data_IF_958887878173
#
_entry.id   IF_958887878173
#
_cell.length_a   1.000
_cell.length_b   1.000
_cell.length_c   1.000
_cell.angle_alpha   90.00
_cell.angle_beta   90.00
_cell.angle_gamma   90.00
#
_symmetry.space_group_name_H-M   'P 1'
#
loop_
_entity.id
_entity.type
_entity.pdbx_description
1 polymer ?
#
# COMPACT_ATOMS: atom_id res chain seq x y z
N UNK A 1 6.79 8.50 -5.29
CA UNK A 1 5.63 9.03 -6.27
C UNK A 1 4.39 9.03 -5.96
N UNK A 2 4.08 7.97 -6.17
CA UNK A 2 2.08 7.81 -6.38
C UNK A 2 1.84 8.21 -5.27
N UNK A 3 2.12 8.04 -3.83
CA UNK A 3 1.48 8.28 -2.60
C UNK A 3 1.30 10.42 -2.22
N UNK A 4 2.16 10.74 -2.68
CA UNK A 4 2.30 12.35 -2.55
C UNK A 4 0.75 13.12 -3.42
N UNK A 5 0.97 12.10 -4.39
CA UNK A 5 0.13 12.46 -5.73
C UNK A 5 -1.34 12.25 -5.30
N UNK A 6 -1.62 11.21 -4.77
CA UNK A 6 -3.06 10.74 -4.43
C UNK A 6 -3.81 11.53 -3.36
N UNK A 7 -2.10 12.26 -2.24
CA UNK A 7 -2.33 12.63 -1.17
C UNK A 7 -2.94 14.18 -1.30
N UNK A 8 -2.00 14.98 -2.42
CA UNK A 8 -2.37 16.41 -2.79
C UNK A 8 -3.88 16.23 -3.50
N UNK A 9 -4.26 14.93 -4.57
CA UNK A 9 -5.35 15.22 -5.66
C UNK A 9 -6.75 15.02 -3.96
N UNK A 10 -6.61 14.28 -2.70
CA UNK A 10 -7.72 14.28 -1.81
C UNK A 10 -7.58 15.21 -1.18
N UNK A 11 -6.51 16.39 -1.05
CA UNK A 11 -6.39 17.73 -0.28
C UNK A 11 -7.29 18.58 -1.65
N UNK A 12 -6.97 18.17 -2.57
CA UNK A 12 -7.59 19.46 -3.70
C UNK A 12 -9.53 19.06 -3.67
N UNK A 13 -9.65 17.80 -3.87
CA UNK A 13 -11.51 17.69 -3.93
C UNK A 13 -11.95 18.19 -2.47
N UNK A 14 -11.03 17.97 -1.23
CA UNK A 14 -11.35 18.76 -0.02
C UNK A 14 -11.49 20.39 -0.06
N UNK A 15 -10.95 21.15 -0.56
CA UNK A 15 -10.84 22.27 -0.90
C UNK A 15 -11.92 22.73 -2.10
N UNK A 16 -11.79 21.83 -3.04
CA UNK A 16 -13.51 22.17 -3.43
C UNK A 16 -14.44 21.66 -3.04
N UNK A 17 -14.90 20.87 -1.85
CA UNK A 17 -15.89 20.30 -1.30
C UNK A 17 -16.24 21.72 -0.19
N UNK A 18 -14.60 22.02 0.52
CA UNK A 18 -15.07 22.94 1.58
C UNK A 18 -15.09 24.58 0.74
N UNK A 19 -15.37 24.89 -0.34
CA UNK A 19 -15.11 26.07 -1.63
C UNK A 19 -13.94 27.28 -1.12
N UNK A 20 -13.23 26.65 -0.74
CA UNK A 20 -11.65 27.31 -0.37
C UNK A 20 -11.05 28.08 -1.91
N UNK A 21 -11.42 29.37 -1.73
CA UNK A 21 -10.22 30.18 -2.37
C UNK A 21 -9.04 29.47 -2.19
N UNK A 22 -8.32 29.78 -3.58
CA UNK A 22 -7.31 30.29 -3.40
C UNK A 22 -6.37 31.68 -2.84
N UNK A 23 -6.84 32.80 -3.17
CA UNK A 23 -6.98 33.64 -2.23
C UNK A 23 -6.67 33.64 -0.76
N UNK A 24 -7.39 32.58 -0.44
CA UNK A 24 -7.99 32.43 1.20
C UNK A 24 -6.29 32.05 2.02
N UNK A 25 -5.23 31.34 1.02
CA UNK A 25 -3.93 30.77 0.77
C UNK A 25 -3.97 29.90 2.37
N UNK A 26 -5.27 29.11 2.70
CA UNK A 26 -5.51 28.45 3.74
C UNK A 26 -4.24 26.53 3.46
N UNK A 27 -3.66 26.49 4.44
CA UNK A 27 -2.84 25.75 4.63
C UNK A 27 -3.53 24.38 4.57
N UNK A 28 -2.78 23.21 4.05
CA UNK A 28 -3.02 21.52 3.72
C UNK A 28 -3.45 21.20 5.24
N UNK A 29 -3.28 21.85 6.43
CA UNK A 29 -3.26 21.40 7.30
C UNK A 29 -4.57 21.78 8.11
N UNK A 30 -4.99 23.43 7.91
CA UNK A 30 -6.32 23.71 8.23
C UNK A 30 -7.39 23.05 7.23
N UNK A 31 -6.79 22.89 5.82
CA UNK A 31 -7.97 21.95 5.70
C UNK A 31 -8.48 20.59 5.79
N UNK A 32 -7.36 19.81 6.46
CA UNK A 32 -8.20 18.49 6.99
C UNK A 32 -8.96 18.86 8.05
N UNK A 33 -8.09 19.40 9.26
CA UNK A 33 -8.70 20.21 10.03
C UNK A 33 -10.10 20.38 9.97
N UNK A 34 -10.80 21.26 9.16
CA UNK A 34 -11.91 21.78 9.01
C UNK A 34 -12.73 19.95 8.84
N UNK A 35 -12.95 19.54 7.74
CA UNK A 35 -12.78 18.32 7.86
C UNK A 35 -13.27 16.78 8.70
N UNK A 36 -12.19 17.68 10.37
CA UNK A 36 -12.14 16.51 10.93
C UNK A 36 -11.94 15.05 10.67
N UNK A 37 -10.93 15.19 9.40
CA UNK A 37 -10.65 13.93 8.58
C UNK A 37 -9.32 13.71 8.61
N UNK A 38 -8.85 12.54 8.31
CA UNK A 38 -7.73 12.37 8.31
C UNK A 38 -7.32 11.86 6.51
N UNK A 39 -5.90 11.78 5.84
CA UNK A 39 -6.32 10.99 4.55
C UNK A 39 -6.44 9.89 4.20
N UNK A 40 -7.06 9.20 3.59
CA UNK A 40 -7.82 7.91 3.96
C UNK A 40 -7.05 7.18 2.46
N UNK A 41 -7.30 7.71 1.36
CA UNK A 41 -7.30 7.34 -0.19
C UNK A 41 -6.23 6.07 -0.25
N UNK A 42 -5.06 6.81 0.23
CA UNK A 42 -3.77 5.70 -0.19
C UNK A 42 -3.67 4.94 1.38
N UNK A 43 -4.27 4.91 2.62
CA UNK A 43 -3.97 3.93 3.66
C UNK A 43 -5.32 2.58 3.15
N UNK A 44 -6.32 3.49 2.30
CA UNK A 44 -7.74 2.14 1.34
C UNK A 44 -6.93 1.76 0.71
N UNK A 45 -6.03 2.29 -0.28
CA UNK A 45 -5.47 1.21 -1.42
C UNK A 45 -4.24 0.66 -0.92
N UNK A 46 -3.87 0.40 0.24
CA UNK A 46 -2.83 -0.36 0.59
C UNK A 46 -3.32 -1.47 1.38
N UNK A 47 -4.46 -1.00 2.20
CA UNK A 47 -5.03 -2.12 2.90
C UNK A 47 -5.77 -2.96 2.22
N UNK A 48 -6.60 -2.73 1.08
CA UNK A 48 -6.83 -3.65 -0.07
C UNK A 48 -6.14 -4.30 -1.10
N UNK A 49 -4.79 -3.94 -1.06
CA UNK A 49 -3.87 -4.83 -1.84
C UNK A 49 -3.47 -5.86 -0.87
N UNK A 50 -3.19 -5.47 0.63
CA UNK A 50 -2.53 -6.33 1.83
C UNK A 50 -3.76 -7.50 1.88
N UNK A 51 -4.93 -6.72 1.91
CA UNK A 51 -5.80 -8.11 2.03
C UNK A 51 -6.19 -9.30 0.44
N UNK A 52 -5.56 -8.64 -0.80
CA UNK A 52 -5.74 -9.23 -2.03
C UNK A 52 -4.27 -10.17 -1.59
N UNK A 53 -3.09 -10.09 -1.34
CA UNK A 53 -1.64 -10.58 -1.02
C UNK A 53 -2.20 -11.51 -0.52
N UNK A 54 -2.58 -11.22 0.81
CA UNK A 54 -2.87 -12.30 2.02
C UNK A 54 -3.89 -13.21 1.39
N UNK A 55 -4.85 -13.14 0.46
CA UNK A 55 -5.69 -13.89 0.00
C UNK A 55 -4.64 -14.87 -1.33
N UNK A 56 -3.98 -14.19 -1.52
CA UNK A 56 -3.42 -14.84 -3.36
C UNK A 56 -2.25 -15.67 -2.52
N UNK A 57 -1.62 -15.69 -1.29
CA UNK A 57 -0.24 -16.19 -0.71
C UNK A 57 -0.85 -17.41 0.26
N UNK A 58 -2.35 -17.24 0.76
CA UNK A 58 -2.94 -18.55 1.38
C UNK A 58 -3.43 -19.51 -0.08
N UNK A 59 -3.65 -19.56 -1.10
CA UNK A 59 -4.37 -20.36 -2.03
C UNK A 59 -3.48 -20.73 -2.86
N UNK A 60 -2.86 -21.80 -3.18
CA UNK A 60 -2.21 -22.38 -4.23
C UNK A 60 -3.11 -22.58 -5.60
N UNK A 61 -2.55 -21.31 -6.35
CA UNK A 61 -3.08 -20.49 -7.11
C UNK A 61 -1.79 -20.32 -8.16
N UNK A 62 -2.37 -20.56 -9.82
CA UNK A 62 -1.58 -19.71 -11.02
C UNK A 62 -1.11 -18.48 -10.67
N UNK A 63 -1.75 -17.61 -9.96
CA UNK A 63 -1.74 -16.53 -9.23
C UNK A 63 -0.22 -16.08 -8.34
N UNK A 64 -0.67 -17.40 -7.68
CA UNK A 64 0.39 -17.39 -6.74
C UNK A 64 1.53 -18.36 -7.35
N UNK A 65 2.26 -19.01 -8.23
CA UNK A 65 3.47 -19.50 -8.94
C UNK A 65 3.88 -18.03 -9.44
N UNK A 66 2.96 -17.45 -10.52
CA UNK A 66 3.25 -16.08 -11.40
C UNK A 66 3.65 -14.68 -9.98
N UNK A 67 2.98 -14.74 -9.02
CA UNK A 67 3.79 -13.78 -7.70
C UNK A 67 4.87 -14.19 -6.98
N UNK A 68 5.15 -15.09 -7.42
CA UNK A 68 6.66 -16.14 -6.57
C UNK A 68 7.40 -16.06 -7.45
N UNK A 69 7.27 -16.22 -9.18
CA UNK A 69 8.23 -15.88 -10.07
C UNK A 69 8.64 -17.74 -10.25
N UNK A 70 7.63 -18.80 -9.86
CA UNK A 70 7.77 -20.20 -9.99
C UNK A 70 7.48 -20.29 -11.79
N UNK A 71 8.37 -19.67 -12.32
CA UNK A 71 7.91 -19.83 -14.08
C UNK A 71 8.81 -20.72 -14.60
N UNK A 72 8.75 -21.46 -15.23
CA UNK A 72 9.86 -22.18 -15.98
C UNK A 72 10.29 -21.62 -16.89
N UNK A 73 11.30 -21.30 -17.24
CA UNK A 73 12.21 -20.18 -18.17
C UNK A 73 13.17 -19.71 -17.99
N UNK A 74 14.42 -18.71 -18.71
CA UNK A 74 15.17 -18.36 -18.15
C UNK A 74 15.36 -16.83 -17.88
N UNK A 75 15.89 -17.06 -16.68
CA UNK A 75 15.52 -15.29 -16.33
C UNK A 75 16.92 -14.04 -17.00
N UNK A 76 16.53 -13.13 -17.78
CA UNK A 76 17.78 -12.21 -18.20
C UNK A 76 18.73 -12.35 -17.34
N UNK A 77 19.89 -12.21 -17.63
CA UNK A 77 20.67 -11.58 -16.28
C UNK A 77 20.54 -9.89 -16.39
N UNK A 78 20.76 -9.63 -14.80
CA UNK A 78 20.30 -8.42 -14.69
C UNK A 78 19.55 -8.41 -13.93
N UNK A 79 19.49 -6.66 -12.97
CA UNK A 79 18.50 -6.26 -12.01
C UNK A 79 17.32 -6.92 -12.16
N UNK A 80 16.23 -8.07 -11.65
CA UNK A 80 14.91 -8.02 -12.16
C UNK A 80 14.28 -6.74 -11.77
N UNK A 81 13.13 -6.87 -12.57
CA UNK A 81 12.08 -5.63 -12.63
C UNK A 81 11.89 -5.82 -11.33
N UNK A 82 11.46 -4.75 -10.42
CA UNK A 82 11.10 -4.42 -9.21
C UNK A 82 9.58 -5.64 -8.75
N UNK A 83 9.67 -6.59 -8.25
CA UNK A 83 8.87 -7.43 -8.59
C UNK A 83 8.29 -6.92 -7.88
N UNK A 84 6.86 -6.89 -7.67
CA UNK A 84 5.42 -6.65 -6.44
C UNK A 84 5.89 -7.07 -5.12
N UNK A 85 6.27 -8.33 -4.77
CA UNK A 85 7.14 -8.98 -3.85
C UNK A 85 8.04 -7.96 -3.02
N UNK A 86 8.85 -7.10 -3.89
CA UNK A 86 10.28 -6.65 -3.42
C UNK A 86 9.43 -4.92 -2.84
N UNK A 87 8.18 -4.90 -3.29
CA UNK A 87 7.89 -3.14 -3.54
C UNK A 87 6.81 -4.05 -2.07
N UNK A 88 6.69 -5.21 -1.18
CA UNK A 88 5.58 -5.40 -0.38
C UNK A 88 6.50 -5.36 1.01
N UNK A 89 7.74 -6.03 0.40
CA UNK A 89 9.28 -6.36 1.66
C UNK A 89 9.65 -4.37 1.81
N UNK A 90 9.55 -3.69 1.02
CA UNK A 90 9.77 -2.61 1.77
C UNK A 90 8.67 -2.01 2.16
N UNK A 91 7.78 -1.46 2.15
CA UNK A 91 6.71 -1.27 2.43
C UNK A 91 6.18 -2.52 3.83
N UNK A 92 6.84 -3.51 4.43
CA UNK A 92 6.44 -4.04 5.79
C UNK A 92 7.99 -4.07 6.58
N UNK A 93 8.49 -3.17 6.16
CA UNK A 93 9.91 -2.78 6.56
C UNK A 93 10.74 -4.45 7.12
N UNK A 94 10.38 -5.67 6.15
CA UNK A 94 10.76 -6.60 6.88
C UNK A 94 11.95 -6.90 5.46
N UNK A 95 13.37 -7.15 6.08
CA UNK A 95 14.21 -7.34 5.41
C UNK A 95 14.58 -8.88 4.72
N UNK A 96 13.51 -9.73 4.58
CA UNK A 96 13.55 -11.06 4.32
C UNK A 96 12.17 -11.54 3.58
N UNK A 97 11.89 -12.08 2.79
CA UNK A 97 11.10 -12.79 1.61
C UNK A 97 10.46 -14.00 2.67
N UNK A 98 11.01 -14.90 3.33
CA UNK A 98 10.59 -15.92 4.00
C UNK A 98 9.76 -15.47 5.54
N UNK A 99 9.59 -14.21 6.02
CA UNK A 99 8.81 -13.95 7.28
C UNK A 99 7.72 -13.50 6.77
N UNK A 100 7.76 -12.69 5.84
CA UNK A 100 5.74 -12.79 5.00
C UNK A 100 5.54 -14.44 5.17
N UNK A 101 6.34 -15.19 4.21
CA UNK A 101 5.36 -16.70 4.10
C UNK A 101 5.22 -17.29 5.20
N UNK A 102 5.69 -17.28 6.36
CA UNK A 102 5.39 -17.33 7.46
C UNK A 102 4.04 -16.95 7.94
N UNK A 103 4.06 -15.94 8.03
CA UNK A 103 2.88 -14.94 8.93
C UNK A 103 1.82 -15.05 7.74
N UNK A 104 1.84 -15.84 6.53
CA UNK A 104 0.57 -16.39 5.54
C UNK A 104 -0.38 -16.90 6.45
N UNK A 105 -0.08 -17.61 7.86
CA UNK A 105 -0.72 -19.26 7.74
C UNK A 105 -1.81 -18.56 8.89
N UNK A 106 -1.01 -17.78 9.98
CA UNK A 106 -1.81 -16.98 10.97
C UNK A 106 -2.23 -15.35 10.17
N UNK A 107 -3.66 -15.48 10.18
CA UNK A 107 -4.28 -14.87 9.60
C UNK A 107 -4.57 -13.01 10.38
N UNK A 108 -3.86 -13.40 12.47
CA UNK A 108 -4.24 -12.02 12.78
C UNK A 108 -3.03 -11.89 12.93
N UNK A 109 -2.03 -12.49 12.71
CA UNK A 109 -0.55 -12.01 12.71
C UNK A 109 -0.18 -10.92 11.36
N UNK A 110 -0.97 -11.54 9.99
CA UNK A 110 -0.91 -11.06 8.57
C UNK A 110 -1.25 -9.66 9.28
N UNK A 111 -2.39 -9.37 9.22
CA UNK A 111 -3.13 -8.50 9.88
C UNK A 111 -2.71 -6.71 10.39
N UNK A 112 -2.18 -7.56 11.81
CA UNK A 112 -0.79 -7.08 12.60
C UNK A 112 0.12 -6.17 12.06
N UNK A 113 1.04 -7.59 11.07
CA UNK A 113 1.99 -6.69 10.24
C UNK A 113 1.37 -5.94 9.54
N UNK A 114 0.74 -5.80 9.03
CA UNK A 114 -0.39 -4.82 7.38
C UNK A 114 -0.99 -3.52 7.84
N UNK A 115 -1.24 -3.89 8.99
CA UNK A 115 -2.33 -2.82 10.17
C UNK A 115 -1.31 -1.72 10.46
N UNK A 116 0.41 -2.19 10.72
CA UNK A 116 1.11 -1.13 11.35
C UNK A 116 0.88 0.12 10.61
N UNK A 117 0.91 0.10 9.06
CA UNK A 117 0.98 0.93 8.28
C UNK A 117 -0.40 2.29 8.54
N UNK A 118 -1.60 1.28 9.52
CA UNK A 118 -2.68 2.37 9.92
C UNK A 118 -2.34 3.13 11.10
N UNK A 119 -1.60 3.31 11.70
CA UNK A 119 -0.79 3.90 13.04
C UNK A 119 0.50 4.80 12.40
N UNK A 120 0.56 5.34 12.33
CA UNK A 120 1.21 7.23 12.01
C UNK A 120 0.39 8.11 11.90
#
# INVERSE_FOLDING_TARGET
>A
MEKNMLEAFEVWCFRKILEISWTERVTNKEVLNKIKGQRQIWKSIQSRRDKMIGHILRHESLSKKILEGDVKGHVARGRPRAEYMTQIMQYTNKGNYKDPKELRYDREAWRAATNKSTVL
#
